data_IF_357497210679
#
_entry.id   IF_357497210679
#
_cell.length_a   1.000
_cell.length_b   1.000
_cell.length_c   1.000
_cell.angle_alpha   90.00
_cell.angle_beta   90.00
_cell.angle_gamma   90.00
#
_symmetry.space_group_name_H-M   'P 1'
#
loop_
_entity.id
_entity.type
_entity.pdbx_description
1 polymer ?
#
# COMPACT_ATOMS: atom_id res chain seq x y z
N UNK A 1 8.00 -10.05 -5.42
CA UNK A 1 7.71 -9.36 -4.54
C UNK A 1 6.87 -8.33 -6.31
N UNK A 2 5.87 -8.17 -6.36
CA UNK A 2 5.10 -7.60 -7.10
C UNK A 2 4.34 -5.83 -6.52
N UNK A 3 5.08 -4.99 -7.64
CA UNK A 3 4.67 -3.38 -7.18
C UNK A 3 4.00 -2.92 -8.43
N UNK A 4 2.97 -2.23 -8.01
CA UNK A 4 2.22 -1.23 -9.15
C UNK A 4 2.81 -0.05 -8.95
N UNK A 5 3.08 0.92 -9.69
CA UNK A 5 3.56 2.26 -9.64
C UNK A 5 2.37 3.07 -10.73
N UNK A 6 2.54 4.06 -9.78
CA UNK A 6 1.84 5.42 -10.81
C UNK A 6 0.39 5.66 -10.20
N UNK A 7 -0.47 7.01 -10.11
CA UNK A 7 -1.66 7.06 -9.42
C UNK A 7 -2.44 6.21 -9.81
N UNK A 8 -2.77 6.58 -11.64
CA UNK A 8 -4.02 6.00 -12.30
C UNK A 8 -4.22 4.74 -11.99
N UNK A 9 -3.01 3.86 -12.09
CA UNK A 9 -2.95 2.30 -11.62
C UNK A 9 -3.11 1.81 -10.54
N UNK A 10 -2.49 2.43 -9.49
CA UNK A 10 -2.92 2.36 -8.36
C UNK A 10 -4.04 2.30 -7.46
N UNK A 11 -4.51 3.73 -8.12
CA UNK A 11 -5.70 3.98 -7.21
C UNK A 11 -7.11 3.16 -8.23
N UNK A 12 -6.90 2.57 -9.62
CA UNK A 12 -7.56 1.62 -9.42
C UNK A 12 -7.65 0.18 -9.38
N UNK A 13 -6.77 -0.05 -8.79
CA UNK A 13 -6.27 -1.47 -8.54
C UNK A 13 -6.68 -1.54 -7.11
N UNK A 14 -6.60 -0.43 -6.30
CA UNK A 14 -6.86 -0.14 -4.87
C UNK A 14 -8.69 0.05 -5.09
N UNK A 15 -9.26 0.64 -5.94
CA UNK A 15 -10.54 0.65 -6.01
C UNK A 15 -11.31 -0.61 -6.03
N UNK A 16 -10.66 -1.68 -7.53
CA UNK A 16 -11.18 -2.37 -7.73
C UNK A 16 -11.01 -3.91 -6.79
N UNK A 17 -9.88 -3.70 -6.35
CA UNK A 17 -9.82 -5.22 -5.49
C UNK A 17 -9.49 -5.08 -4.18
N UNK A 18 -8.91 -3.98 -3.66
CA UNK A 18 -8.41 -3.73 -2.22
C UNK A 18 -9.29 -3.20 -1.18
N UNK A 19 -9.59 -3.56 0.39
CA UNK A 19 -9.81 -3.06 1.31
C UNK A 19 -8.55 -2.77 2.51
N UNK A 20 -8.58 -1.43 3.13
CA UNK A 20 -8.07 -0.75 3.99
C UNK A 20 -8.18 -1.73 5.04
N UNK A 21 -7.09 -1.67 5.83
CA UNK A 21 -6.47 -2.17 6.81
C UNK A 21 -6.49 -1.20 7.97
N UNK A 22 -5.31 -0.70 7.85
CA UNK A 22 -4.93 -0.59 8.60
C UNK A 22 -3.80 0.95 7.96
N UNK A 23 -3.59 1.88 9.13
CA UNK A 23 -2.42 2.66 8.54
C UNK A 23 -0.89 3.07 9.29
N UNK A 24 -0.09 3.35 9.22
CA UNK A 24 1.14 3.32 9.83
C UNK A 24 0.86 4.24 10.68
N UNK A 25 1.51 3.87 12.17
CA UNK A 25 1.88 4.77 13.11
C UNK A 25 2.17 6.73 13.21
N UNK A 26 2.77 6.39 11.88
CA UNK A 26 2.97 7.89 11.19
C UNK A 26 1.67 8.64 9.90
N UNK A 27 0.87 7.52 10.01
CA UNK A 27 -0.38 7.73 8.64
C UNK A 27 0.13 7.72 7.44
N UNK A 28 1.35 8.15 6.77
CA UNK A 28 1.55 8.00 5.53
C UNK A 28 1.63 6.83 5.13
N UNK A 29 1.64 5.56 5.60
CA UNK A 29 1.59 4.50 5.28
C UNK A 29 0.35 3.98 4.96
N UNK A 30 -0.22 3.14 4.31
CA UNK A 30 -1.71 2.11 4.45
C UNK A 30 -1.73 1.27 3.77
N UNK A 31 -1.97 0.12 4.72
CA UNK A 31 -2.22 -1.62 4.36
C UNK A 31 -3.35 -1.61 3.70
N UNK A 32 -3.56 -2.29 2.94
CA UNK A 32 -4.42 -3.08 2.01
C UNK A 32 -4.51 -4.60 2.26
N UNK A 33 -5.77 -4.93 2.37
CA UNK A 33 -6.00 -6.61 1.59
C UNK A 33 -6.86 -7.06 0.68
N UNK A 34 -5.85 -7.42 -0.27
CA UNK A 34 -6.79 -8.15 -1.44
C UNK A 34 -7.70 -9.47 -0.50
N UNK A 35 -9.17 -9.53 -0.66
CA UNK A 35 -9.75 -10.72 -0.19
C UNK A 35 -9.60 -11.57 -1.14
N UNK A 36 -9.63 -11.34 -2.73
CA UNK A 36 -9.44 -12.64 -3.20
C UNK A 36 -8.39 -13.43 -3.10
N UNK A 37 -7.29 -12.84 -2.96
CA UNK A 37 -6.33 -13.84 -3.04
C UNK A 37 -5.50 -13.87 -1.66
N UNK A 38 -6.28 -13.12 -0.63
CA UNK A 38 -5.66 -13.21 0.87
C UNK A 38 -4.08 -12.62 1.22
N UNK A 39 -4.21 -11.30 -0.09
CA UNK A 39 -2.80 -10.65 -0.03
C UNK A 39 -2.50 -9.15 0.34
N UNK A 40 -1.46 -9.03 1.25
CA UNK A 40 -1.35 -7.75 1.67
C UNK A 40 -0.32 -7.00 0.71
N UNK A 41 -0.75 -5.50 0.66
CA UNK A 41 -0.52 -4.28 0.06
C UNK A 41 -0.11 -3.65 0.81
N UNK A 42 1.26 -2.47 0.74
CA UNK A 42 1.37 -1.56 1.53
C UNK A 42 1.19 -0.12 0.27
N UNK A 43 0.46 0.87 0.45
CA UNK A 43 0.67 2.19 -0.32
C UNK A 43 1.14 3.07 0.19
N UNK A 44 2.20 3.59 -0.13
CA UNK A 44 3.61 4.54 -0.15
C UNK A 44 3.62 5.55 -1.28
N UNK A 45 4.62 6.07 -0.66
CA UNK A 45 4.93 7.48 -1.56
C UNK A 45 6.34 7.50 -1.54
N UNK A 46 6.84 7.34 -2.09
CA UNK A 46 8.70 7.04 -2.04
C UNK A 46 8.60 8.37 -2.87
N UNK A 47 9.95 8.97 -2.20
CA UNK A 47 10.35 10.52 -2.42
C UNK A 47 8.99 11.61 -2.28
N UNK A 48 8.20 11.37 -1.24
CA UNK A 48 7.63 12.45 -0.86
C UNK A 48 7.76 13.46 -0.27
N UNK A 49 9.27 13.78 0.29
CA UNK A 49 9.84 14.85 0.30
C UNK A 49 10.32 16.12 -1.19
N UNK A 50 10.48 15.18 -1.88
CA UNK A 50 10.28 16.19 -3.64
C UNK A 50 9.11 16.78 -4.16
N UNK A 51 9.55 17.95 -4.19
CA UNK A 51 8.49 18.77 -4.45
C UNK A 51 7.72 18.65 -5.70
N UNK A 52 6.37 18.04 -4.99
CA UNK A 52 5.66 17.55 -6.39
C UNK A 52 4.70 16.09 -5.61
N UNK A 53 5.37 15.74 -4.64
CA UNK A 53 5.36 14.22 -3.99
C UNK A 53 5.46 12.88 -4.62
N UNK A 54 6.37 11.88 -3.88
CA UNK A 54 6.76 11.13 -4.95
C UNK A 54 5.52 10.03 -5.53
N UNK A 55 5.79 9.70 -6.52
CA UNK A 55 4.40 8.49 -7.50
C UNK A 55 4.07 7.49 -6.48
N UNK A 56 2.75 7.42 -6.16
CA UNK A 56 2.19 6.61 -5.44
C UNK A 56 2.84 5.07 -6.15
N UNK A 57 2.81 4.22 -5.00
CA UNK A 57 3.22 2.91 -5.18
C UNK A 57 2.21 1.80 -3.95
N UNK A 58 2.38 1.00 -5.22
CA UNK A 58 1.29 -0.21 -3.99
C UNK A 58 2.82 -1.56 -4.11
N UNK A 59 3.23 -1.77 -2.95
CA UNK A 59 3.99 -3.25 -3.00
C UNK A 59 3.01 -4.21 -2.19
N UNK A 60 3.15 -5.21 -2.31
CA UNK A 60 2.81 -6.41 -2.00
C UNK A 60 4.11 -6.93 -0.97
N UNK A 61 3.40 -7.14 0.17
CA UNK A 61 4.02 -7.37 1.68
C UNK A 61 3.26 -8.81 2.11
N UNK A 62 4.28 -9.40 2.80
CA UNK A 62 3.86 -10.80 3.68
C UNK A 62 3.17 -10.30 4.45
N UNK A 63 2.53 -11.25 5.41
CA UNK A 63 1.79 -10.97 6.31
C UNK A 63 2.40 -10.43 7.30
N UNK A 64 4.00 -11.37 7.90
CA UNK A 64 4.46 -11.04 8.82
C UNK A 64 5.23 -9.36 8.64
N UNK A 65 5.88 -8.77 7.79
CA UNK A 65 5.33 -7.48 7.60
C UNK A 65 4.76 -6.17 7.53
N UNK A 66 3.53 -7.32 7.21
CA UNK A 66 2.02 -6.26 7.61
C UNK A 66 1.81 -6.42 9.40
N UNK A 67 2.16 -7.65 9.54
CA UNK A 67 1.82 -7.69 11.25
C UNK A 67 3.16 -6.46 12.05
N UNK A 68 4.46 -6.72 11.68
CA UNK A 68 5.53 -5.78 12.27
C UNK A 68 5.20 -4.10 12.21
N UNK A 69 4.25 -3.82 11.19
CA UNK A 69 4.62 -2.26 10.44
C UNK A 69 3.06 -2.02 11.09
N UNK A 70 1.83 -2.93 11.27
CA UNK A 70 0.79 -2.11 11.01
C UNK A 70 -0.03 -3.14 12.65
N UNK A 71 0.71 -3.60 12.96
CA UNK A 71 -0.07 -4.21 13.94
C UNK A 71 -1.24 -5.40 14.07
N UNK A 72 -1.67 -5.53 12.70
CA UNK A 72 -2.54 -6.33 12.43
C UNK A 72 -2.46 -7.94 12.69
#
# INVERSE_FOLDING_TARGET
>A
MSVISGSQAVENYISLNLVKVATDQSGWDTLYLNTIDNQYWVHTYPNSEMHGGGQPQLQQVTELVAKKEFGV
#
